data_IF_099573615806
#
_entry.id   IF_099573615806
#
_cell.length_a   1.000
_cell.length_b   1.000
_cell.length_c   1.000
_cell.angle_alpha   90.00
_cell.angle_beta   90.00
_cell.angle_gamma   90.00
#
_symmetry.space_group_name_H-M   'P 1'
#
loop_
_entity.id
_entity.type
_entity.pdbx_description
1 polymer ?
#
# COMPACT_ATOMS: atom_id res chain seq x y z
N UNK A 1 4.50 -1.31 0.19
CA UNK A 1 4.50 -0.38 0.98
C UNK A 1 4.14 1.14 1.07
N UNK A 2 3.78 1.41 -0.35
CA UNK A 2 3.06 2.54 -1.16
C UNK A 2 1.68 2.83 -0.34
N UNK A 3 0.81 1.74 -0.15
CA UNK A 3 -0.41 1.49 0.14
C UNK A 3 -0.57 1.69 1.58
N UNK A 4 0.70 1.43 2.19
CA UNK A 4 0.22 1.86 3.97
C UNK A 4 0.66 3.35 4.68
N UNK A 5 1.24 3.72 3.07
CA UNK A 5 1.70 5.04 3.50
C UNK A 5 0.52 5.82 2.97
N UNK A 6 -0.39 5.80 1.88
CA UNK A 6 -1.97 6.91 2.03
C UNK A 6 -2.81 5.89 2.66
N UNK A 7 -2.92 4.75 3.70
CA UNK A 7 -3.77 4.56 4.69
C UNK A 7 -3.43 5.26 5.57
N UNK A 8 -1.84 5.17 6.26
CA UNK A 8 -1.68 6.14 7.04
C UNK A 8 -1.84 8.06 6.72
N UNK A 9 -1.71 8.65 6.03
CA UNK A 9 -2.05 9.62 5.50
C UNK A 9 -3.21 9.76 5.75
N UNK A 10 -4.43 9.03 5.44
CA UNK A 10 -5.91 8.95 5.57
C UNK A 10 -6.49 8.96 6.79
N UNK A 11 -5.47 8.02 7.31
CA UNK A 11 -5.76 8.31 8.95
C UNK A 11 -5.03 9.11 9.78
N UNK A 12 -4.68 10.15 9.66
CA UNK A 12 -4.02 11.30 9.90
C UNK A 12 -5.02 11.95 9.58
N UNK A 13 -6.23 12.52 8.43
CA UNK A 13 -6.92 13.13 8.28
C UNK A 13 -8.62 12.67 8.66
N UNK A 14 -8.35 11.32 8.95
CA UNK A 14 -9.58 10.70 10.01
C UNK A 14 -9.07 10.72 11.88
N UNK A 15 -7.95 11.19 12.00
CA UNK A 15 -7.64 11.48 13.34
C UNK A 15 -8.07 12.80 13.57
N UNK A 16 -7.53 13.89 12.60
CA UNK A 16 -8.35 15.24 12.38
C UNK A 16 -9.55 15.62 12.37
N UNK A 17 -10.29 14.58 12.17
CA UNK A 17 -11.77 14.74 11.84
C UNK A 17 -12.32 15.25 10.52
N UNK A 18 -11.42 14.81 9.63
CA UNK A 18 -11.62 15.81 8.65
C UNK A 18 -12.21 14.60 7.29
N UNK A 19 -11.90 13.25 7.69
CA UNK A 19 -12.04 11.99 7.18
C UNK A 19 -13.23 10.87 7.88
N UNK A 20 -14.51 11.23 7.57
CA UNK A 20 -15.25 9.63 8.09
C UNK A 20 -15.40 8.36 7.49
N UNK A 21 -14.95 7.52 8.21
CA UNK A 21 -14.61 6.15 7.26
C UNK A 21 -15.52 5.88 6.71
N UNK A 22 -16.68 5.96 6.71
CA UNK A 22 -18.06 5.58 6.75
C UNK A 22 -18.66 6.17 5.65
N UNK A 23 -18.20 7.34 6.01
CA UNK A 23 -18.17 8.40 4.50
C UNK A 23 -18.53 8.26 2.68
N UNK A 24 -19.76 8.37 2.16
CA UNK A 24 -18.89 7.96 0.65
C UNK A 24 -17.84 8.83 0.06
N UNK A 25 -17.45 8.40 -0.93
CA UNK A 25 -16.25 9.07 -1.56
C UNK A 25 -16.60 10.07 -2.25
N UNK A 26 -17.67 10.42 -2.80
CA UNK A 26 -18.46 11.46 -2.97
C UNK A 26 -18.56 12.74 -2.72
N UNK A 27 -18.91 12.21 -0.92
CA UNK A 27 -18.72 13.33 -0.15
C UNK A 27 -17.35 14.48 -0.09
N UNK A 28 -16.38 13.72 -0.78
CA UNK A 28 -14.85 13.82 -0.68
C UNK A 28 -14.21 14.32 -1.99
N UNK A 29 -14.78 14.10 -3.18
CA UNK A 29 -14.29 14.25 -4.50
C UNK A 29 -15.52 14.90 -5.53
N UNK A 30 -15.14 16.37 -5.98
CA UNK A 30 -15.71 17.14 -6.91
C UNK A 30 -15.89 16.57 -7.98
N UNK A 31 -16.85 16.18 -8.54
CA UNK A 31 -17.37 15.48 -10.11
C UNK A 31 -17.30 14.13 -9.92
N UNK A 32 -17.34 13.22 -8.58
CA UNK A 32 -17.39 12.10 -8.74
C UNK A 32 -18.36 11.31 -9.77
N UNK A 33 -17.52 10.31 -10.33
CA UNK A 33 -18.33 9.10 -10.62
C UNK A 33 -19.66 9.24 -10.19
N UNK A 34 -20.71 8.84 -10.32
CA UNK A 34 -22.14 8.91 -9.92
C UNK A 34 -22.35 7.32 -8.39
N UNK A 35 -21.47 6.45 -9.17
CA UNK A 35 -21.13 5.15 -8.21
C UNK A 35 -20.50 5.45 -6.76
N UNK A 36 -20.05 6.62 -7.04
CA UNK A 36 -18.94 7.16 -5.63
C UNK A 36 -20.02 7.49 -4.45
N UNK A 37 -20.89 7.42 -5.02
CA UNK A 37 -21.77 7.73 -3.62
C UNK A 37 -22.12 6.39 -2.67
N UNK A 38 -22.11 5.13 -3.22
CA UNK A 38 -22.18 4.06 -2.66
C UNK A 38 -20.96 3.40 -1.99
N UNK A 39 -19.80 3.61 -2.25
CA UNK A 39 -18.50 3.28 -2.25
C UNK A 39 -18.26 4.21 -0.75
N UNK A 40 -17.73 3.54 0.65
CA UNK A 40 -17.55 4.56 1.34
C UNK A 40 -15.80 4.74 1.34
N UNK A 41 -15.32 5.10 2.00
CA UNK A 41 -13.59 4.77 2.34
C UNK A 41 -13.15 4.25 3.01
N UNK A 42 -13.47 3.45 4.09
CA UNK A 42 -13.63 1.93 4.82
C UNK A 42 -13.15 0.84 2.88
N UNK A 43 -14.38 0.83 2.40
CA UNK A 43 -14.60 0.18 1.45
C UNK A 43 -13.73 0.17 0.67
N UNK A 44 -12.86 1.00 0.28
CA UNK A 44 -11.86 1.54 -0.13
C UNK A 44 -10.31 0.77 0.37
N UNK A 45 -10.27 1.84 1.38
CA UNK A 45 -9.02 1.36 2.72
C UNK A 45 -8.87 -0.45 2.79
N UNK A 46 -10.31 -0.73 2.82
CA UNK A 46 -10.41 -2.35 2.81
C UNK A 46 -10.23 -3.04 1.68
N UNK A 47 -10.21 -3.10 0.15
CA UNK A 47 -10.40 -3.55 -0.99
C UNK A 47 -11.55 -4.07 -1.00
N UNK A 48 -13.00 -4.03 -0.44
CA UNK A 48 -14.16 -4.28 -0.48
C UNK A 48 -14.83 -3.19 -1.43
N UNK A 49 -14.57 -3.10 -1.92
CA UNK A 49 -15.04 -1.46 -3.03
C UNK A 49 -15.88 -2.07 -3.93
N UNK A 50 -15.73 -3.59 -4.69
CA UNK A 50 -15.93 -4.27 -5.56
C UNK A 50 -15.17 -3.13 -7.29
N UNK A 51 -14.77 -2.45 -7.36
CA UNK A 51 -13.97 -1.92 -8.04
C UNK A 51 -13.12 -3.03 -8.60
N UNK A 52 -12.79 -2.84 -10.48
CA UNK A 52 -11.58 -3.32 -10.32
C UNK A 52 -10.59 -3.11 -10.89
N UNK A 53 -9.46 -4.12 -10.31
CA UNK A 53 -8.12 -4.10 -10.58
C UNK A 53 -7.60 -2.90 -11.71
N UNK A 54 -6.94 -1.60 -11.38
CA UNK A 54 -6.40 -1.26 -12.57
C UNK A 54 -5.76 -1.58 -13.38
N UNK A 55 -6.14 -1.17 -14.47
CA UNK A 55 -5.55 -2.02 -15.99
C UNK A 55 -4.40 -0.66 -16.02
N UNK A 56 -2.92 -0.69 -15.27
CA UNK A 56 -2.25 0.37 -15.11
C UNK A 56 -1.28 -0.46 -16.25
N UNK A 57 -1.63 -1.01 -17.54
CA UNK A 57 -0.65 -1.58 -18.59
C UNK A 57 0.29 -2.66 -18.73
N UNK A 58 0.47 -3.70 -17.21
CA UNK A 58 1.27 -4.78 -17.95
C UNK A 58 1.16 -5.23 -19.41
N UNK A 59 0.74 -4.90 -20.36
CA UNK A 59 0.83 -4.99 -21.63
C UNK A 59 0.88 -3.44 -21.69
N UNK A 60 2.63 -3.38 -22.27
CA UNK A 60 3.06 -1.95 -23.16
C UNK A 60 2.27 -1.39 -23.75
N UNK A 61 1.05 -1.79 -24.47
CA UNK A 61 -0.34 -1.07 -25.26
C UNK A 61 -1.23 -0.51 -24.39
N UNK A 62 -0.91 -0.14 -23.33
CA UNK A 62 -1.98 1.11 -22.96
C UNK A 62 -2.01 2.44 -23.74
N UNK A 63 -3.05 2.59 -24.31
CA UNK A 63 -3.30 3.98 -25.37
C UNK A 63 -2.97 4.75 -24.13
N UNK A 64 -1.75 5.25 -24.03
CA UNK A 64 -1.26 7.22 -23.74
C UNK A 64 -1.94 7.97 -24.46
N UNK A 65 -3.11 8.78 -23.93
CA UNK A 65 -3.85 9.39 -24.63
C UNK A 65 -3.12 10.30 -24.73
N UNK A 66 -2.92 10.85 -26.14
CA UNK A 66 -1.93 11.80 -26.72
C UNK A 66 -1.92 13.41 -26.49
N UNK A 67 -2.78 13.86 -25.44
CA UNK A 67 -2.98 14.88 -24.68
C UNK A 67 -2.26 15.21 -22.98
N UNK A 68 -2.12 14.04 -22.67
CA UNK A 68 -1.48 14.38 -21.21
C UNK A 68 -0.11 13.84 -20.92
N UNK A 69 0.73 14.86 -20.51
CA UNK A 69 2.23 14.44 -20.05
C UNK A 69 2.14 13.31 -19.24
N UNK A 70 3.51 12.99 -19.13
CA UNK A 70 3.21 11.69 -17.99
C UNK A 70 3.23 11.83 -16.37
N UNK A 71 3.95 12.99 -16.51
CA UNK A 71 3.86 14.08 -15.14
C UNK A 71 2.15 13.89 -14.53
N UNK A 72 1.33 14.91 -15.70
CA UNK A 72 0.12 14.45 -15.29
C UNK A 72 -1.00 13.51 -15.04
N UNK A 73 -0.67 12.27 -15.39
CA UNK A 73 -1.18 11.08 -15.49
C UNK A 73 -0.77 10.64 -13.93
N UNK A 74 0.59 10.65 -13.72
CA UNK A 74 1.16 10.41 -12.45
C UNK A 74 0.51 10.83 -11.13
N UNK A 75 -0.84 11.58 -11.11
CA UNK A 75 -1.55 12.42 -10.33
C UNK A 75 -2.48 11.22 -10.28
N UNK A 76 -2.64 11.08 -8.74
CA UNK A 76 -3.64 10.12 -8.33
C UNK A 76 -5.16 10.54 -8.69
N UNK A 77 -5.50 12.00 -8.84
CA UNK A 77 -6.85 12.37 -9.23
C UNK A 77 -6.64 11.88 -10.96
N UNK A 78 -6.20 12.23 -11.67
CA UNK A 78 -6.30 11.26 -13.04
C UNK A 78 -6.14 9.88 -13.34
N UNK A 79 -5.35 9.36 -12.29
CA UNK A 79 -5.84 8.19 -12.73
C UNK A 79 -6.65 7.49 -12.14
N UNK A 80 -7.26 7.92 -11.41
CA UNK A 80 -8.74 7.77 -10.20
C UNK A 80 -9.42 7.76 -11.38
N UNK A 81 -9.64 8.83 -12.20
CA UNK A 81 -10.87 9.26 -12.84
C UNK A 81 -10.95 9.14 -14.66
N UNK A 82 -9.65 8.02 -14.91
CA UNK A 82 -9.55 8.25 -15.99
C UNK A 82 -8.97 6.30 -16.02
N UNK A 83 -8.63 5.98 -15.02
CA UNK A 83 -8.51 4.38 -15.12
C UNK A 83 -9.58 3.78 -14.72
N UNK A 84 -9.57 3.97 -13.34
CA UNK A 84 -10.52 3.48 -12.07
C UNK A 84 -12.14 4.49 -12.36
N UNK A 85 -12.20 4.70 -13.81
CA UNK A 85 -14.00 5.39 -13.80
C UNK A 85 -15.14 4.15 -13.89
N UNK A 86 -15.00 3.35 -14.13
CA UNK A 86 -15.66 2.38 -13.94
C UNK A 86 -16.43 1.75 -12.78
N UNK A 87 -17.74 1.65 -12.76
CA UNK A 87 -18.70 1.21 -11.74
C UNK A 87 -17.80 -0.23 -11.01
N UNK A 88 -17.92 -0.20 -9.42
CA UNK A 88 -18.04 -1.30 -9.19
C UNK A 88 -18.98 -2.77 -9.87
N UNK A 89 -18.15 -3.61 -9.64
CA UNK A 89 -18.57 -5.37 -10.36
C UNK A 89 -19.41 -5.82 -9.01
N UNK A 90 -19.40 -5.55 -8.21
CA UNK A 90 -19.84 -6.66 -6.87
C UNK A 90 -20.18 -5.45 -6.02
N UNK A 91 -21.39 -5.88 -5.10
CA UNK A 91 -21.37 -4.73 -4.26
C UNK A 91 -20.56 -4.21 -3.19
N UNK A 92 -19.95 -2.79 -2.20
CA UNK A 92 -19.36 -2.39 -1.79
C UNK A 92 -19.77 -3.57 -0.38
N UNK A 93 -18.23 -3.81 0.24
CA UNK A 93 -18.49 -4.58 1.34
C UNK A 93 -18.71 -5.83 1.72
N UNK A 94 -19.25 -6.15 0.51
CA UNK A 94 -19.76 -8.17 0.63
C UNK A 94 -18.14 -9.30 0.32
N UNK A 95 -16.89 -8.42 -0.45
CA UNK A 95 -16.06 -9.71 -1.10
C UNK A 95 -14.89 -8.31 -0.91
N UNK A 96 -13.38 -9.36 -0.34
CA UNK A 96 -12.52 -8.82 -0.55
C UNK A 96 -12.04 -8.82 -1.85
N UNK A 97 -11.06 -8.08 -2.82
CA UNK A 97 -10.46 -8.37 -4.35
C UNK A 97 -9.43 -6.97 -3.91
N UNK A 98 -8.21 -7.02 -3.39
CA UNK A 98 -7.34 -6.33 -3.83
C UNK A 98 -6.57 -5.60 -4.95
N UNK A 99 -6.70 -4.11 -5.08
CA UNK A 99 -6.54 -3.63 -6.22
C UNK A 99 -5.85 -2.16 -6.11
N UNK A 100 -5.20 -1.44 -6.94
CA UNK A 100 -4.89 -0.28 -7.41
C UNK A 100 -5.48 0.86 -7.15
N UNK A 101 -6.79 0.59 -8.48
CA UNK A 101 -7.92 1.35 -8.05
C UNK A 101 -8.16 1.98 -6.91
N UNK A 102 -8.43 1.67 -6.28
CA UNK A 102 -8.81 2.17 -4.38
C UNK A 102 -8.41 3.36 -3.53
N UNK A 103 -7.12 2.82 -4.08
CA UNK A 103 -5.77 3.74 -3.45
C UNK A 103 -5.42 5.24 -4.36
N UNK A 104 -5.69 4.64 -6.24
CA UNK A 104 -5.54 6.05 -6.76
C UNK A 104 -7.10 6.94 -5.94
N UNK A 105 -8.08 6.44 -5.95
CA UNK A 105 -9.12 7.26 -5.68
C UNK A 105 -8.75 7.73 -3.90
N UNK A 106 -8.18 7.34 -3.00
CA UNK A 106 -7.80 7.61 -1.74
C UNK A 106 -6.41 8.83 -1.96
N UNK A 107 -6.19 8.50 -2.74
CA UNK A 107 -4.62 9.30 -3.10
C UNK A 107 -5.61 11.12 -3.75
N UNK A 108 -6.31 10.86 -4.48
CA UNK A 108 -7.58 11.76 -4.91
C UNK A 108 -7.96 12.68 -3.93
N UNK A 109 -8.74 11.90 -2.55
CA UNK A 109 -9.24 12.49 -1.77
C UNK A 109 -8.19 13.21 -0.57
N UNK A 110 -6.74 13.00 -0.55
CA UNK A 110 -5.80 13.27 -0.17
C UNK A 110 -5.50 14.41 -0.49
N UNK A 111 -5.46 14.55 -1.73
CA UNK A 111 -4.86 15.69 -2.80
C UNK A 111 -6.38 16.55 -2.69
N UNK A 112 -7.46 16.20 -2.81
CA UNK A 112 -8.61 17.28 -2.56
C UNK A 112 -8.66 18.11 -1.65
N UNK A 113 -8.64 17.29 -0.53
CA UNK A 113 -8.72 17.76 1.21
C UNK A 113 -7.43 18.85 1.57
N UNK A 114 -6.32 18.61 1.17
CA UNK A 114 -5.35 19.83 1.66
C UNK A 114 -4.79 19.94 0.43
N UNK A 115 -5.55 20.15 -0.53
CA UNK A 115 -4.51 20.99 -2.02
C UNK A 115 -3.08 20.77 -2.31
N UNK A 116 -2.69 19.85 -0.85
CA UNK A 116 -0.96 19.12 -1.17
C UNK A 116 -1.40 17.97 -2.68
N UNK A 117 -0.44 17.67 -2.95
CA UNK A 117 0.10 16.46 -3.85
C UNK A 117 0.23 15.38 -3.02
N UNK A 118 -0.01 14.19 -3.17
CA UNK A 118 -0.13 13.09 -2.44
C UNK A 118 1.40 13.00 -1.90
N UNK A 119 2.74 13.30 -2.97
CA UNK A 119 4.31 12.99 -3.12
C UNK A 119 4.67 14.05 -1.85
N UNK A 120 4.28 15.18 -1.63
CA UNK A 120 4.44 16.24 -0.80
C UNK A 120 3.58 16.02 0.64
N UNK A 121 2.77 15.44 0.61
CA UNK A 121 2.10 14.83 1.95
C UNK A 121 2.88 13.36 2.53
N UNK A 122 3.30 12.25 1.79
CA UNK A 122 4.28 11.57 1.83
C UNK A 122 5.46 11.98 2.80
N UNK A 123 6.37 12.73 1.95
CA UNK A 123 7.61 13.39 2.21
C UNK A 123 7.55 14.09 3.54
N UNK A 124 6.21 15.05 3.74
CA UNK A 124 6.07 15.94 4.76
C UNK A 124 6.14 15.49 5.69
N UNK A 125 5.03 14.98 6.22
CA UNK A 125 4.12 13.94 7.25
C UNK A 125 4.11 12.78 7.52
N UNK A 126 5.66 11.74 6.76
CA UNK A 126 5.51 10.24 7.04
C UNK A 126 7.54 10.53 6.77
N UNK A 127 7.87 10.70 5.69
CA UNK A 127 9.40 10.41 5.41
C UNK A 127 10.30 11.59 6.62
N UNK A 128 10.14 12.94 5.77
CA UNK A 128 11.19 13.83 6.77
C UNK A 128 10.84 13.69 8.31
N UNK A 129 9.85 13.61 8.59
CA UNK A 129 9.83 13.02 10.37
C UNK A 129 10.37 11.93 10.72
N UNK A 130 10.31 10.62 9.97
CA UNK A 130 10.61 9.76 10.33
C UNK A 130 12.14 9.74 9.98
N UNK A 131 13.08 10.36 8.99
CA UNK A 131 14.14 10.53 8.65
C UNK A 131 14.31 9.52 7.53
N UNK A 132 13.12 8.98 6.78
CA UNK A 132 13.36 8.01 5.97
C UNK A 132 13.91 8.98 4.58
N UNK A 133 15.45 8.72 4.28
CA UNK A 133 15.83 10.00 3.15
C UNK A 133 15.80 9.09 2.36
N UNK A 134 15.79 8.17 1.79
CA UNK A 134 16.06 6.98 0.55
C UNK A 134 14.44 6.99 -0.26
N UNK A 135 13.41 6.99 0.75
CA UNK A 135 11.62 7.02 0.60
C UNK A 135 11.66 8.30 -0.73
N UNK A 136 11.20 7.76 -1.47
CA UNK A 136 10.54 8.95 -2.71
C UNK A 136 9.82 8.21 -3.53
N UNK A 137 8.69 9.36 -4.03
CA UNK A 137 7.70 8.95 -5.21
C UNK A 137 8.63 8.88 -6.29
N UNK A 138 8.21 8.22 -6.91
CA UNK A 138 8.96 7.53 -8.61
C UNK A 138 8.42 8.85 -9.54
N UNK A 139 9.43 9.35 -10.13
CA UNK A 139 8.49 10.28 -11.63
C UNK A 139 9.03 9.76 -12.79
N UNK A 140 8.08 9.64 -13.81
CA UNK A 140 8.75 9.71 -15.03
C UNK A 140 10.17 10.16 -15.26
N UNK A 141 10.46 9.44 -16.40
CA UNK A 141 12.02 9.69 -16.59
C UNK A 141 12.83 9.39 -15.65
N UNK A 142 12.68 9.11 -14.58
CA UNK A 142 13.64 8.80 -13.37
C UNK A 142 13.45 7.59 -13.27
N UNK A 143 14.16 6.47 -13.51
CA UNK A 143 13.94 5.00 -12.69
C UNK A 143 15.80 5.23 -12.05
N UNK A 144 15.50 5.58 -11.12
CA UNK A 144 16.64 4.63 -9.63
C UNK A 144 16.42 3.30 -9.39
N UNK A 145 15.11 2.52 -9.44
CA UNK A 145 14.80 1.11 -8.92
C UNK A 145 16.09 0.37 -9.36
N UNK A 146 16.20 -0.78 -8.59
CA UNK A 146 16.44 -2.19 -8.76
C UNK A 146 15.80 -2.72 -10.09
N UNK A 147 16.13 -3.38 -11.34
CA UNK A 147 15.78 -4.08 -11.83
C UNK A 147 15.53 -5.11 -11.84
N UNK A 148 14.38 -6.09 -12.08
CA UNK A 148 14.16 -7.77 -11.64
C UNK A 148 14.37 -8.38 -12.78
N UNK A 149 14.54 -9.72 -12.93
CA UNK A 149 14.92 -10.52 -13.82
C UNK A 149 13.76 -10.90 -14.72
N UNK A 150 13.70 -11.53 -15.48
CA UNK A 150 12.70 -12.65 -16.11
C UNK A 150 13.58 -13.72 -16.00
N UNK A 151 12.61 -15.02 -15.72
CA UNK A 151 13.00 -16.76 -15.98
C UNK A 151 14.16 -16.70 -17.01
N UNK A 152 15.59 -17.31 -16.74
CA UNK A 152 16.36 -17.54 -18.03
C UNK A 152 17.31 -16.05 -17.89
N UNK A 153 17.79 -15.18 -16.51
CA UNK A 153 18.55 -14.15 -16.16
C UNK A 153 18.47 -13.25 -17.17
N UNK A 154 17.15 -12.77 -18.10
CA UNK A 154 17.10 -11.44 -18.52
C UNK A 154 16.18 -10.44 -17.74
N UNK A 155 16.95 -9.09 -18.26
CA UNK A 155 16.60 -8.07 -16.87
C UNK A 155 15.13 -7.75 -17.70
N UNK A 156 14.34 -7.19 -16.64
CA UNK A 156 13.21 -6.82 -17.44
C UNK A 156 13.45 -5.23 -17.31
N UNK A 157 12.57 -4.62 -18.40
CA UNK A 157 12.48 -3.21 -18.29
C UNK A 157 12.08 -2.51 -16.96
N UNK A 158 12.52 -1.12 -17.22
CA UNK A 158 12.23 -0.42 -15.77
C UNK A 158 11.00 -0.72 -15.85
N UNK A 159 10.31 -0.69 -14.70
CA UNK A 159 8.99 -0.71 -14.90
C UNK A 159 7.59 -0.18 -14.73
N UNK A 160 8.30 0.99 -14.72
CA UNK A 160 7.89 2.63 -15.21
C UNK A 160 6.93 2.97 -14.03
N UNK A 161 7.72 2.47 -12.90
CA UNK A 161 6.76 2.66 -11.51
C UNK A 161 5.83 3.89 -10.81
N UNK A 162 6.11 5.07 -11.46
CA UNK A 162 5.48 6.34 -11.27
C UNK A 162 3.92 6.31 -11.76
N UNK A 163 3.87 4.97 -12.65
CA UNK A 163 2.46 4.60 -12.99
C UNK A 163 1.66 3.97 -11.95
N UNK A 164 2.32 3.57 -10.67
CA UNK A 164 1.29 2.77 -10.14
C UNK A 164 1.04 4.22 -8.68
N UNK A 165 1.38 5.24 -8.91
CA UNK A 165 1.17 6.66 -8.03
C UNK A 165 1.34 6.21 -6.40
N UNK A 166 0.25 6.32 -6.13
CA UNK A 166 0.03 6.23 -4.58
C UNK A 166 -0.63 4.47 -4.18
N UNK A 167 -0.66 3.63 -5.03
CA UNK A 167 -0.93 2.45 -5.08
C UNK A 167 0.40 1.49 -4.96
N UNK A 168 1.68 1.89 -5.75
CA UNK A 168 2.96 1.12 -5.50
C UNK A 168 3.98 1.76 -5.99
N UNK A 169 4.04 3.45 -6.37
CA UNK A 169 4.54 4.13 -7.16
C UNK A 169 5.54 4.76 -5.65
N UNK A 170 6.26 4.05 -5.19
CA UNK A 170 7.87 4.68 -4.31
C UNK A 170 8.49 3.97 -4.28
N UNK A 171 10.29 4.79 -4.14
CA UNK A 171 11.18 3.64 -4.18
C UNK A 171 11.64 4.21 -2.69
N UNK A 172 12.58 3.24 -2.21
CA UNK A 172 13.62 3.40 -0.87
C UNK A 172 14.59 2.33 -0.82
N UNK A 173 15.22 2.32 0.56
CA UNK A 173 16.18 1.03 0.91
C UNK A 173 15.20 0.15 2.08
N UNK A 174 15.45 -0.83 2.07
CA UNK A 174 15.43 -2.10 2.70
C UNK A 174 14.93 -0.89 4.47
N UNK A 175 16.85 -0.50 4.71
CA UNK A 175 16.52 0.42 6.13
C UNK A 175 15.26 1.71 6.68
N UNK A 176 14.74 2.01 4.96
CA UNK A 176 13.79 3.18 5.21
C UNK A 176 12.62 2.11 5.57
N UNK A 177 12.10 1.19 4.65
CA UNK A 177 11.12 0.35 4.94
C UNK A 177 11.11 -0.24 6.41
N UNK A 178 11.95 -0.26 6.90
CA UNK A 178 12.35 -1.36 8.23
C UNK A 178 11.71 -0.24 9.47
N UNK A 179 12.49 0.76 9.27
CA UNK A 179 12.15 2.51 10.50
C UNK A 179 10.76 2.73 10.07
N UNK A 180 10.35 2.74 8.74
CA UNK A 180 8.52 3.46 8.65
C UNK A 180 8.07 2.22 9.19
N UNK A 181 7.79 0.20 9.03
CA UNK A 181 7.07 0.10 9.57
C UNK A 181 7.18 -0.18 11.26
N UNK A 182 8.40 -0.13 11.89
CA UNK A 182 8.71 0.01 12.99
C UNK A 182 7.57 1.12 13.68
N UNK A 183 7.84 2.36 12.74
CA UNK A 183 7.34 3.33 13.40
C UNK A 183 5.65 3.84 13.46
N UNK A 184 5.52 2.76 12.26
CA UNK A 184 3.62 2.51 12.25
C UNK A 184 3.08 1.04 13.24
N UNK A 185 4.15 0.66 13.70
CA UNK A 185 3.57 -0.34 14.56
C UNK A 185 3.26 0.24 16.12
N UNK A 186 4.67 1.12 15.91
CA UNK A 186 4.76 1.58 17.72
C UNK A 186 3.59 3.27 17.74
N UNK A 187 2.60 3.52 16.70
CA UNK A 187 1.82 4.52 16.54
C UNK A 187 2.93 6.00 16.68
N UNK A 188 3.93 5.99 16.38
CA UNK A 188 4.58 7.42 16.04
C UNK A 188 4.38 8.36 15.21
N UNK A 189 3.22 8.27 14.26
CA UNK A 189 2.88 9.01 13.60
C UNK A 189 1.24 8.94 13.62
N UNK A 190 0.54 8.45 14.35
CA UNK A 190 -0.94 7.87 14.26
C UNK A 190 -1.28 7.72 15.86
N UNK A 191 -2.12 8.03 16.85
CA UNK A 191 -2.70 7.97 17.71
C UNK A 191 -2.79 6.40 17.84
N UNK A 192 -2.49 5.82 19.01
CA UNK A 192 -3.02 4.57 19.04
C UNK A 192 -4.76 3.66 19.08
N UNK A 193 -5.31 4.70 19.09
CA UNK A 193 -6.76 3.42 18.64
C UNK A 193 -6.79 4.08 17.09
N UNK A 194 -6.37 5.00 16.54
CA UNK A 194 -5.78 4.83 15.07
C UNK A 194 -5.46 4.04 14.30
N UNK A 195 -4.40 3.97 14.92
CA UNK A 195 -3.46 2.59 14.63
C UNK A 195 -3.73 1.55 14.68
N UNK A 196 -4.37 0.88 15.70
CA UNK A 196 -5.10 -0.04 15.51
C UNK A 196 -6.18 -0.36 15.01
N UNK A 197 -7.03 0.72 14.89
CA UNK A 197 -8.10 0.90 13.83
C UNK A 197 -6.97 0.31 12.49
N UNK A 198 -6.46 1.13 11.87
CA UNK A 198 -5.56 0.98 10.51
C UNK A 198 -4.83 -0.72 10.04
N UNK A 199 -4.36 -1.44 11.67
CA UNK A 199 -3.93 -2.72 11.88
C UNK A 199 -4.81 -3.50 12.03
N UNK A 200 -6.31 -3.36 11.96
CA UNK A 200 -7.37 -4.55 12.96
C UNK A 200 -7.46 -5.22 11.13
N UNK A 201 -6.98 -6.56 11.21
CA UNK A 201 -7.44 -7.19 10.02
C UNK A 201 -8.86 -8.00 10.51
N UNK A 202 -9.16 -8.17 9.10
CA UNK A 202 -10.41 -8.94 9.54
C UNK A 202 -10.59 -10.30 8.76
N UNK A 203 -10.59 -11.53 9.63
CA UNK A 203 -10.76 -12.50 8.98
C UNK A 203 -11.42 -13.08 7.52
N UNK A 204 -12.80 -12.83 7.70
CA UNK A 204 -13.37 -12.10 7.06
C UNK A 204 -13.15 -12.35 5.62
N UNK A 205 -12.05 -11.03 5.22
CA UNK A 205 -11.52 -10.89 4.45
C UNK A 205 -10.11 -11.00 4.38
N UNK A 206 -9.59 -11.87 4.53
CA UNK A 206 -8.31 -12.71 4.41
C UNK A 206 -7.55 -12.51 5.23
N UNK A 207 -7.83 -11.81 6.86
CA UNK A 207 -7.45 -11.24 7.26
C UNK A 207 -6.27 -9.52 6.93
N UNK A 208 -7.12 -8.62 6.14
CA UNK A 208 -6.54 -7.79 5.61
C UNK A 208 -6.53 -6.58 6.57
N UNK A 209 -6.00 -5.97 6.91
CA UNK A 209 -5.79 -4.69 7.28
C UNK A 209 -5.88 -3.45 6.36
N UNK A 210 -5.76 -1.77 6.59
CA UNK A 210 -6.08 -0.99 6.23
C UNK A 210 -4.25 -0.74 5.73
N UNK A 211 -4.27 -1.05 4.47
CA UNK A 211 -3.12 -1.12 3.76
C UNK A 211 -1.85 -2.22 4.25
N UNK A 212 -2.47 -3.18 4.85
CA UNK A 212 -1.43 -4.51 5.04
C UNK A 212 -2.47 -5.82 5.56
N UNK A 213 -1.64 -7.29 6.60
CA UNK A 213 -2.43 -7.82 6.24
C UNK A 213 -2.06 -8.06 7.99
N UNK A 214 -3.16 -8.27 9.04
CA UNK A 214 -2.46 -8.23 10.34
C UNK A 214 -3.91 -9.48 11.11
N UNK A 215 -2.65 -10.63 11.31
CA UNK A 215 -3.21 -11.77 11.76
C UNK A 215 -2.53 -11.94 13.47
N UNK A 216 -3.08 -13.59 13.92
CA UNK A 216 -2.56 -14.06 15.39
C UNK A 216 -2.39 -15.28 15.10
N UNK A 217 -1.71 -15.61 14.89
CA UNK A 217 -0.93 -17.35 14.97
C UNK A 217 -0.56 -17.77 16.61
N UNK A 218 -0.75 -19.19 16.73
CA UNK A 218 0.16 -19.93 17.51
C UNK A 218 1.38 -20.28 17.78
N UNK A 219 2.13 -19.83 18.00
CA UNK A 219 3.73 -19.82 17.99
C UNK A 219 4.63 -20.24 19.54
N UNK A 220 5.08 -21.08 19.11
CA UNK A 220 5.57 -21.80 20.23
C UNK A 220 5.16 -21.61 21.83
N UNK A 221 3.54 -21.89 21.68
CA UNK A 221 2.35 -21.91 22.58
C UNK A 221 2.42 -21.10 23.05
N UNK A 222 2.15 -19.38 22.37
CA UNK A 222 1.85 -18.45 22.84
C UNK A 222 1.47 -17.45 21.53
N UNK A 223 0.33 -16.96 21.03
CA UNK A 223 -0.64 -16.28 20.45
C UNK A 223 0.54 -14.87 20.04
N UNK A 224 0.62 -15.11 18.38
CA UNK A 224 1.76 -13.86 18.30
C UNK A 224 0.97 -12.78 17.00
N UNK A 225 0.62 -11.77 17.56
CA UNK A 225 0.58 -10.98 16.15
C UNK A 225 1.04 -10.67 15.36
N UNK A 226 1.34 -10.91 14.11
CA UNK A 226 1.63 -10.03 12.96
C UNK A 226 1.63 -9.54 12.30
N UNK A 227 2.32 -8.17 11.81
CA UNK A 227 1.59 -7.78 10.74
C UNK A 227 2.79 -7.67 9.30
N UNK A 228 1.56 -7.74 8.58
CA UNK A 228 2.24 -8.35 7.04
C UNK A 228 2.08 -7.48 5.55
N UNK A 229 3.36 -6.75 5.27
CA UNK A 229 3.29 -6.55 4.04
C UNK A 229 4.06 -7.09 2.63
N UNK A 230 3.13 -7.23 1.61
CA UNK A 230 4.30 -7.96 0.40
C UNK A 230 3.88 -6.92 -0.78
N UNK A 231 5.35 -7.01 -1.60
CA UNK A 231 4.94 -6.06 -2.62
C UNK A 231 5.51 -6.62 -3.86
N UNK A 232 4.97 -6.65 -5.00
CA UNK A 232 5.67 -6.95 -6.38
C UNK A 232 5.60 -6.26 -7.35
N UNK A 233 6.38 -5.57 -8.07
CA UNK A 233 6.31 -4.74 -9.34
C UNK A 233 7.62 -5.11 -10.13
N UNK A 234 7.63 -4.98 -11.63
CA UNK A 234 8.81 -5.68 -12.32
C UNK A 234 9.61 -6.71 -11.84
N UNK A 235 9.46 -7.70 -11.19
CA UNK A 235 10.17 -8.93 -11.06
C UNK A 235 10.84 -8.92 -9.69
N UNK A 236 10.69 -7.71 -9.08
CA UNK A 236 10.74 -7.26 -7.81
C UNK A 236 10.36 -7.69 -7.35
N UNK A 237 10.44 -8.65 -5.58
CA UNK A 237 9.41 -8.76 -5.03
C UNK A 237 9.98 -8.67 -3.27
N UNK A 238 8.93 -7.49 -3.00
CA UNK A 238 9.34 -7.43 -1.28
C UNK A 238 8.45 -7.70 -0.23
N UNK A 239 9.22 -8.02 1.06
CA UNK A 239 8.37 -8.69 2.01
C UNK A 239 8.67 -7.92 3.40
N UNK A 240 7.51 -7.54 4.17
CA UNK A 240 7.94 -7.27 5.18
C UNK A 240 6.99 -7.46 6.49
N UNK A 241 6.99 -7.82 7.60
CA UNK A 241 7.15 -8.53 8.62
C UNK A 241 7.52 -8.35 9.74
N UNK A 242 6.09 -7.58 10.46
CA UNK A 242 6.28 -7.02 11.93
C UNK A 242 5.65 -7.82 12.91
N UNK A 243 6.63 -8.02 14.10
CA UNK A 243 5.72 -8.78 15.31
C UNK A 243 5.86 -7.95 16.04
N UNK A 244 4.82 -6.74 16.83
CA UNK A 244 4.73 -5.71 17.03
C UNK A 244 5.12 -5.70 18.89
N UNK A 245 4.73 -7.33 19.29
CA UNK A 245 4.92 -7.05 20.70
C UNK A 245 6.41 -7.91 20.98
N UNK A 246 7.36 -7.92 20.05
CA UNK A 246 8.59 -8.28 20.35
C UNK A 246 9.83 -7.40 19.58
N UNK A 247 8.81 -6.07 19.72
CA UNK A 247 9.47 -5.01 18.56
C UNK A 247 10.96 -5.19 17.45
N UNK A 248 10.14 -6.24 16.96
CA UNK A 248 11.09 -6.76 15.78
C UNK A 248 10.30 -6.61 14.26
N UNK A 249 10.96 -6.03 13.41
CA UNK A 249 10.50 -5.93 11.89
C UNK A 249 11.65 -7.28 11.10
N UNK A 250 11.18 -7.77 9.94
CA UNK A 250 11.88 -8.48 9.21
C UNK A 250 11.75 -7.76 7.80
N UNK A 251 12.50 -7.14 7.14
CA UNK A 251 12.07 -6.46 5.53
C UNK A 251 12.76 -7.28 4.49
N UNK A 252 12.49 -8.14 4.11
CA UNK A 252 13.21 -9.07 2.86
C UNK A 252 12.65 -8.37 1.09
N UNK A 253 14.02 -8.23 0.05
CA UNK A 253 13.49 -7.94 -1.17
C UNK A 253 14.44 -8.93 -1.58
N UNK A 254 13.76 -9.16 -3.13
CA UNK A 254 14.61 -10.34 -4.34
C UNK A 254 14.11 -9.29 -5.27
N UNK A 255 15.24 -9.36 -6.49
CA UNK A 255 15.00 -9.10 -7.68
C UNK A 255 14.66 -10.73 -8.83
N UNK A 256 14.89 -11.45 -8.20
CA UNK A 256 14.38 -12.64 -8.68
C UNK A 256 12.87 -12.92 -8.58
N UNK A 257 12.04 -13.11 -10.02
CA UNK A 257 10.42 -12.82 -9.95
C UNK A 257 10.32 -14.31 -9.29
N UNK A 258 10.54 -15.26 -9.17
CA UNK A 258 10.50 -17.04 -8.33
C UNK A 258 11.14 -17.14 -6.93
N UNK A 259 11.48 -16.06 -6.81
CA UNK A 259 11.44 -15.71 -4.85
C UNK A 259 10.39 -16.25 -4.10
N UNK A 260 9.86 -17.10 -3.60
CA UNK A 260 9.03 -16.97 -2.68
C UNK A 260 9.56 -16.86 -1.34
N UNK A 261 8.97 -15.47 -0.75
CA UNK A 261 9.13 -15.48 0.53
C UNK A 261 7.40 -16.32 1.45
N UNK A 262 8.48 -17.47 2.22
CA UNK A 262 7.34 -17.72 3.37
C UNK A 262 7.15 -16.85 4.22
N UNK A 263 5.74 -17.05 4.51
CA UNK A 263 5.00 -15.84 5.78
C UNK A 263 5.15 -16.60 6.73
N UNK A 264 4.53 -15.74 8.01
CA UNK A 264 4.72 -16.24 9.31
C UNK A 264 3.93 -17.42 9.51
N UNK A 265 2.75 -17.93 8.84
CA UNK A 265 1.99 -19.00 8.48
C UNK A 265 2.83 -20.24 8.14
N UNK A 266 3.83 -20.08 7.86
CA UNK A 266 4.54 -21.29 7.40
C UNK A 266 5.56 -21.23 8.92
N UNK A 267 5.19 -22.31 10.24
CA UNK A 267 6.01 -22.66 11.00
C UNK A 267 7.57 -23.03 10.93
N UNK A 268 7.80 -24.03 9.69
CA UNK A 268 9.19 -24.36 9.13
C UNK A 268 10.11 -23.36 8.29
N UNK A 269 9.17 -22.40 8.16
CA UNK A 269 9.69 -21.47 7.04
C UNK A 269 10.82 -20.29 7.54
N UNK A 270 11.17 -19.86 6.42
CA UNK A 270 12.50 -18.54 7.18
C UNK A 270 12.16 -17.39 8.09
N UNK A 271 11.27 -16.79 7.82
CA UNK A 271 10.47 -15.74 9.06
C UNK A 271 10.55 -16.72 10.65
N UNK A 272 9.50 -17.46 10.33
CA UNK A 272 9.77 -18.19 12.13
C UNK A 272 10.73 -18.62 12.29
N UNK A 273 12.03 -19.16 11.36
CA UNK A 273 13.25 -19.87 12.07
C UNK A 273 13.98 -18.23 12.63
N UNK A 274 13.67 -17.05 12.09
CA UNK A 274 14.37 -15.86 11.90
C UNK A 274 13.55 -15.27 13.52
N UNK A 275 12.39 -15.47 14.15
CA UNK A 275 11.66 -15.27 15.33
C UNK A 275 11.64 -16.07 16.10
N UNK A 276 12.25 -17.02 16.05
CA UNK A 276 12.58 -18.19 16.85
C UNK A 276 13.77 -18.28 17.50
N UNK A 277 14.82 -17.59 16.81
CA UNK A 277 16.43 -17.11 16.77
C UNK A 277 16.51 -15.65 17.71
N UNK A 278 15.17 -14.80 17.62
CA UNK A 278 15.60 -13.57 18.08
C UNK A 278 14.97 -14.04 19.33
N UNK A 279 14.25 -14.79 20.03
CA UNK A 279 13.53 -14.84 20.93
C UNK A 279 15.21 -15.87 21.60
N UNK A 280 15.81 -16.68 21.65
CA UNK A 280 17.07 -16.77 22.06
C UNK A 280 17.58 -16.05 23.07
N UNK A 281 18.00 -16.43 24.29
CA UNK A 281 18.50 -15.72 25.27
C UNK A 281 19.94 -15.53 24.85
#
# INVERSE_FOLDING_TARGET
MTKQITALLVFQEVQAGRIDLNAPLSRYIKDAPAWASTVTIEHLLRHTSGLREADTGESYDFPFHPASSAAELARPRNQATRICHDAPVAAPGTQFQYGDCEYFWLGAVLEQLTGQSWDQLAQDRVARPLGLKSWVAAKPGRDTTARGYVVGDKLEPAPGLWAYSTAAGMTGTLKDVARFERALVHSERLDPKWTAQMLEGRPEFQSHAMGSWSYTLPFDGQDIRFVERQGWVGGIRLMVISVPDEDLVLAMVSNDPDTRFDGAWNPEGFVSRVIRASRLP
#
